data_IF_356741445500
#
_entry.id   IF_356741445500
#
_cell.length_a   1.000
_cell.length_b   1.000
_cell.length_c   1.000
_cell.angle_alpha   90.00
_cell.angle_beta   90.00
_cell.angle_gamma   90.00
#
_symmetry.space_group_name_H-M   'P 1'
#
loop_
_entity.id
_entity.type
_entity.pdbx_description
1 polymer ?
#
# COMPACT_ATOMS: atom_id res chain seq x y z
N UNK A 1 30.65 4.46 49.01
CA UNK A 1 30.71 6.06 48.31
C UNK A 1 31.23 5.22 46.85
N UNK A 2 30.37 4.68 46.11
CA UNK A 2 30.93 3.08 45.83
C UNK A 2 30.26 3.60 44.21
N UNK A 3 30.90 3.39 43.16
CA UNK A 3 30.39 3.32 41.34
C UNK A 3 29.13 2.92 40.95
N UNK A 4 28.58 4.09 40.11
CA UNK A 4 27.80 4.04 39.31
C UNK A 4 28.09 4.76 37.84
N UNK A 5 29.34 3.98 37.21
CA UNK A 5 29.58 4.18 36.46
C UNK A 5 28.69 3.65 34.80
N UNK A 6 27.51 4.67 34.28
CA UNK A 6 26.70 4.59 33.39
C UNK A 6 27.74 3.88 31.92
N UNK A 7 27.67 2.83 31.89
CA UNK A 7 28.28 2.22 30.62
C UNK A 7 27.65 3.01 29.59
N UNK A 8 27.85 2.63 27.64
CA UNK A 8 28.12 3.00 27.22
C UNK A 8 26.67 2.58 26.71
N UNK A 9 25.77 2.26 26.48
CA UNK A 9 24.62 1.85 25.47
C UNK A 9 25.16 2.03 24.00
N UNK A 10 25.79 0.67 23.79
CA UNK A 10 26.00 0.91 21.93
C UNK A 10 24.87 1.17 21.30
N UNK A 11 25.19 2.08 20.12
CA UNK A 11 23.91 2.13 19.39
C UNK A 11 24.51 0.46 18.37
N UNK A 12 23.65 -0.27 18.13
CA UNK A 12 23.68 -1.14 17.08
C UNK A 12 23.60 -0.78 16.15
N UNK A 13 24.45 -0.27 14.69
CA UNK A 13 23.81 -0.42 14.10
C UNK A 13 23.38 -2.21 13.21
N UNK A 14 22.26 -2.06 13.31
CA UNK A 14 21.78 -3.80 12.58
C UNK A 14 22.68 -3.80 11.17
N UNK A 15 23.59 -4.47 11.42
CA UNK A 15 24.71 -4.43 9.80
C UNK A 15 23.66 -5.66 8.86
N UNK A 16 22.30 -5.23 8.56
CA UNK A 16 21.92 -6.38 7.48
C UNK A 16 22.94 -6.47 6.03
N UNK A 17 22.51 -7.62 6.57
CA UNK A 17 23.91 -8.13 5.29
C UNK A 17 23.46 -7.44 3.71
N UNK A 18 24.51 -7.42 3.73
CA UNK A 18 24.01 -7.17 1.64
C UNK A 18 23.94 -8.07 1.28
N UNK A 19 23.84 -9.56 1.12
CA UNK A 19 22.83 -10.47 0.40
C UNK A 19 21.06 -10.19 0.62
N UNK A 20 21.10 -9.74 2.10
CA UNK A 20 19.50 -9.54 2.39
C UNK A 20 18.79 -8.21 1.81
N UNK A 21 19.43 -7.14 1.14
CA UNK A 21 19.24 -6.37 0.56
C UNK A 21 18.65 -6.60 -0.95
N UNK A 22 19.74 -7.35 -1.75
CA UNK A 22 19.99 -8.07 -2.88
C UNK A 22 18.92 -8.60 -3.05
N UNK A 23 18.13 -10.08 -2.46
CA UNK A 23 16.77 -10.89 -2.20
C UNK A 23 15.91 -9.87 -2.01
N UNK A 24 15.64 -8.80 -0.70
CA UNK A 24 14.48 -7.92 -0.64
C UNK A 24 14.50 -7.14 -2.07
N UNK A 25 15.36 -6.72 -3.14
CA UNK A 25 14.92 -6.20 -3.74
C UNK A 25 15.04 -7.33 -5.49
N UNK A 26 15.08 -8.11 -5.71
CA UNK A 26 14.58 -9.74 -6.27
C UNK A 26 13.20 -9.57 -5.87
N UNK A 27 12.95 -10.13 -4.80
CA UNK A 27 11.54 -10.44 -4.51
C UNK A 27 10.67 -9.45 -4.92
N UNK A 28 11.11 -8.17 -4.45
CA UNK A 28 10.10 -6.77 -4.57
C UNK A 28 9.92 -7.02 -6.15
N UNK A 29 11.02 -7.18 -7.03
CA UNK A 29 10.48 -6.94 -8.43
C UNK A 29 9.98 -8.02 -9.04
N UNK A 30 9.73 -9.68 -8.76
CA UNK A 30 8.65 -10.26 -9.02
C UNK A 30 7.01 -10.14 -8.42
N UNK A 31 7.32 -9.58 -7.38
CA UNK A 31 6.18 -9.21 -6.62
C UNK A 31 5.39 -8.44 -7.34
N UNK A 32 6.44 -6.91 -7.63
CA UNK A 32 5.40 -6.16 -8.78
C UNK A 32 5.36 -6.52 -10.01
N UNK A 33 6.47 -7.63 -10.74
CA UNK A 33 5.73 -8.31 -12.12
C UNK A 33 4.61 -8.64 -11.86
N UNK A 34 4.53 -9.77 -10.71
CA UNK A 34 3.21 -10.56 -11.06
C UNK A 34 1.90 -9.94 -10.79
N UNK A 35 2.10 -8.86 -9.65
CA UNK A 35 0.62 -7.86 -9.62
C UNK A 35 0.59 -6.91 -11.01
N UNK A 36 1.37 -6.53 -11.72
CA UNK A 36 0.77 -6.34 -13.00
C UNK A 36 0.42 -6.91 -14.23
N UNK A 37 0.84 -8.39 -13.86
CA UNK A 37 0.30 -9.40 -14.73
C UNK A 37 -0.91 -9.92 -14.72
N UNK A 38 -1.46 -10.43 -13.12
CA UNK A 38 -2.45 -10.33 -12.48
C UNK A 38 -3.66 -9.05 -12.74
N UNK A 39 -3.49 -8.21 -12.44
CA UNK A 39 -3.93 -6.95 -12.53
C UNK A 39 -4.46 -6.83 -14.17
N UNK A 40 -3.66 -6.98 -15.26
CA UNK A 40 -3.99 -6.56 -16.79
C UNK A 40 -4.82 -8.23 -17.07
N UNK A 41 -4.61 -9.42 -16.64
CA UNK A 41 -4.91 -10.62 -17.04
C UNK A 41 -6.62 -10.98 -16.16
N UNK A 42 -6.28 -10.74 -15.32
CA UNK A 42 -7.68 -11.05 -14.18
C UNK A 42 -8.62 -9.97 -13.95
N UNK A 43 -7.76 -9.29 -13.66
CA UNK A 43 -8.82 -8.32 -12.78
C UNK A 43 -9.82 -7.31 -13.93
N UNK A 44 -9.00 -6.74 -14.86
CA UNK A 44 -9.91 -5.91 -16.14
C UNK A 44 -10.93 -7.00 -16.47
N UNK A 45 -10.46 -7.83 -17.34
CA UNK A 45 -11.52 -8.54 -17.68
C UNK A 45 -12.54 -8.90 -16.22
N UNK A 46 -12.39 -8.98 -15.64
CA UNK A 46 -13.59 -9.43 -14.33
C UNK A 46 -14.57 -8.56 -14.16
N UNK A 47 -13.60 -6.94 -13.88
CA UNK A 47 -14.34 -5.69 -13.89
C UNK A 47 -15.36 -5.74 -15.15
N UNK A 48 -14.75 -5.94 -16.30
CA UNK A 48 -15.97 -5.76 -17.91
C UNK A 48 -16.82 -6.97 -17.49
N UNK A 49 -17.07 -7.88 -17.00
CA UNK A 49 -18.22 -9.10 -16.53
C UNK A 49 -19.22 -7.92 -15.69
N UNK A 50 -18.53 -7.52 -14.84
CA UNK A 50 -19.53 -6.91 -13.79
C UNK A 50 -20.36 -5.59 -14.42
N UNK A 51 -19.52 -4.47 -15.09
CA UNK A 51 -19.54 -3.38 -16.19
C UNK A 51 -20.99 -3.66 -16.79
N UNK A 52 -20.95 -4.84 -17.63
CA UNK A 52 -21.81 -5.82 -19.07
C UNK A 52 -23.25 -5.83 -17.76
N UNK A 53 -23.12 -7.01 -16.67
CA UNK A 53 -24.39 -6.87 -15.71
C UNK A 53 -25.13 -5.68 -15.58
N UNK A 54 -24.43 -4.66 -15.03
CA UNK A 54 -24.85 -3.69 -14.41
C UNK A 54 -25.21 -2.43 -15.61
N UNK A 55 -25.08 -2.66 -16.92
CA UNK A 55 -25.17 -2.02 -17.91
C UNK A 55 -24.64 -0.33 -17.55
N UNK A 56 -23.52 -0.83 -17.27
CA UNK A 56 -22.39 0.54 -16.94
C UNK A 56 -21.78 0.90 -18.00
N UNK A 57 -21.43 2.18 -18.31
CA UNK A 57 -20.48 2.33 -19.51
C UNK A 57 -19.30 1.70 -19.45
N UNK A 58 -18.35 1.09 -20.20
CA UNK A 58 -17.38 0.77 -19.60
C UNK A 58 -16.15 1.72 -19.23
N UNK A 59 -15.93 2.92 -19.64
CA UNK A 59 -15.24 4.17 -19.69
C UNK A 59 -15.54 4.54 -17.52
N UNK A 60 -16.67 4.65 -17.56
CA UNK A 60 -17.08 4.61 -16.27
C UNK A 60 -17.04 3.77 -15.30
N UNK A 61 -17.18 2.42 -15.71
CA UNK A 61 -16.52 1.40 -14.72
C UNK A 61 -15.53 1.16 -14.96
N UNK A 62 -14.62 1.61 -15.54
CA UNK A 62 -13.52 1.53 -15.96
C UNK A 62 -12.32 2.44 -14.46
N UNK A 63 -13.20 3.68 -14.79
CA UNK A 63 -12.92 5.05 -13.86
C UNK A 63 -12.81 4.83 -12.83
N UNK A 64 -14.38 3.88 -12.41
CA UNK A 64 -14.78 3.75 -11.32
C UNK A 64 -14.04 2.65 -10.01
N UNK A 65 -13.98 1.18 -10.81
CA UNK A 65 -13.66 0.16 -10.37
C UNK A 65 -12.47 -0.43 -10.38
N UNK A 66 -11.74 0.04 -11.29
CA UNK A 66 -10.35 -0.06 -11.54
C UNK A 66 -9.76 0.90 -10.22
N UNK A 67 -10.08 2.02 -9.88
CA UNK A 67 -9.85 2.97 -8.99
C UNK A 67 -10.09 2.30 -7.62
N UNK A 68 -11.44 1.82 -7.81
CA UNK A 68 -11.62 1.13 -6.36
C UNK A 68 -11.38 0.08 -6.14
N UNK A 69 -10.79 -0.89 -7.01
CA UNK A 69 -10.25 -1.98 -6.90
C UNK A 69 -8.60 -1.94 -6.88
N UNK A 70 -8.50 -1.10 -7.31
CA UNK A 70 -6.76 -0.73 -7.01
C UNK A 70 -6.26 -0.56 -5.91
N UNK A 71 -7.24 0.56 -5.12
CA UNK A 71 -7.06 0.80 -3.45
C UNK A 71 -7.45 -0.18 -2.22
N UNK A 72 -9.03 -1.57 -2.90
CA UNK A 72 -9.23 -2.56 -2.15
C UNK A 72 -8.38 -3.36 -1.23
N UNK A 73 -6.85 -3.91 -1.74
CA UNK A 73 -5.73 -4.46 -1.31
C UNK A 73 -5.70 -3.19 0.53
N UNK A 74 -5.04 -2.01 0.46
CA UNK A 74 -5.02 -0.84 1.15
C UNK A 74 -6.06 -0.82 2.37
N UNK A 75 -7.43 -0.93 1.73
CA UNK A 75 -8.29 -0.68 2.15
C UNK A 75 -9.02 -1.90 3.64
N UNK A 76 -8.37 -2.98 3.06
CA UNK A 76 -8.29 -4.44 3.61
C UNK A 76 -6.68 -4.63 4.56
N UNK A 77 -6.25 -4.30 4.45
CA UNK A 77 -5.18 -3.71 5.16
C UNK A 77 -4.83 -3.21 6.46
N UNK A 78 -5.26 -2.23 5.85
CA UNK A 78 -6.00 -0.86 7.11
C UNK A 78 -7.00 -1.35 7.95
N UNK A 79 -8.35 -2.16 7.84
CA UNK A 79 -9.15 -3.11 8.16
C UNK A 79 -8.76 -4.14 9.04
N UNK A 80 -7.77 -5.03 8.65
CA UNK A 80 -6.78 -5.70 9.60
C UNK A 80 -5.90 -5.54 10.79
N UNK A 81 -5.29 -4.15 9.87
CA UNK A 81 -4.44 -3.42 10.89
C UNK A 81 -5.56 -2.68 12.44
N UNK A 82 -6.94 -2.40 12.22
CA UNK A 82 -7.44 -1.89 13.00
C UNK A 82 -8.04 -3.42 14.26
N UNK A 83 -7.78 -4.63 13.93
CA UNK A 83 -8.54 -5.86 14.53
C UNK A 83 -7.04 -5.60 15.39
N UNK A 84 -5.53 -5.60 14.91
CA UNK A 84 -4.43 -5.82 15.42
C UNK A 84 -4.25 -5.32 16.89
N UNK A 85 -4.73 -3.20 16.14
CA UNK A 85 -4.20 -2.48 17.16
C UNK A 85 -5.35 -2.03 18.73
N UNK A 86 -5.10 -2.28 19.55
CA UNK A 86 -6.01 -2.21 20.99
C UNK A 86 -6.43 -0.74 21.08
N UNK A 87 -5.49 0.33 20.34
CA UNK A 87 -5.45 2.04 20.90
C UNK A 87 -6.67 2.63 19.44
N UNK A 88 -7.56 3.43 20.09
CA UNK A 88 -8.56 3.89 19.43
C UNK A 88 -7.53 5.13 18.89
N UNK A 89 -6.87 6.06 19.27
CA UNK A 89 -5.90 7.13 18.76
C UNK A 89 -4.86 6.36 17.73
N UNK A 90 -4.72 5.36 17.88
CA UNK A 90 -3.67 4.71 17.17
C UNK A 90 -4.43 4.36 16.01
N UNK A 91 -5.38 4.00 15.91
CA UNK A 91 -6.47 3.89 14.23
C UNK A 91 -6.61 4.70 13.67
N UNK A 92 -6.81 6.35 14.00
CA UNK A 92 -7.13 7.39 13.62
C UNK A 92 -5.85 8.06 12.83
N UNK A 93 -4.77 7.75 13.06
CA UNK A 93 -3.60 8.01 12.76
C UNK A 93 -3.57 6.80 11.51
N UNK A 94 -3.31 5.88 11.77
CA UNK A 94 -3.03 4.69 10.28
C UNK A 94 -4.19 5.14 9.52
N UNK A 95 -5.49 5.39 9.81
CA UNK A 95 -6.38 5.34 8.67
C UNK A 95 -6.26 7.06 7.92
N UNK A 96 -5.83 7.99 8.66
CA UNK A 96 -5.97 9.49 8.76
C UNK A 96 -4.42 9.30 7.70
N UNK A 97 -3.48 8.50 7.82
CA UNK A 97 -2.07 8.59 7.28
C UNK A 97 -2.95 7.96 5.54
N UNK A 98 -3.21 6.74 5.54
CA UNK A 98 -3.95 6.57 4.41
C UNK A 98 -4.46 7.22 3.19
N UNK A 99 -5.44 7.41 3.94
CA UNK A 99 -6.73 8.77 3.31
C UNK A 99 -5.85 9.70 2.76
N UNK A 100 -5.01 10.89 3.60
CA UNK A 100 -4.10 11.24 3.18
C UNK A 100 -3.11 10.83 1.95
N UNK A 101 -2.73 9.95 2.29
CA UNK A 101 -1.51 9.91 1.21
C UNK A 101 -2.13 9.19 -0.33
N UNK A 102 -3.46 8.91 -0.24
CA UNK A 102 -4.47 8.83 -1.64
C UNK A 102 -4.89 10.19 -2.09
N UNK A 103 -5.40 10.95 -1.36
CA UNK A 103 -5.35 12.48 -1.84
C UNK A 103 -4.20 12.90 -2.31
N UNK A 104 -3.34 12.51 -1.50
CA UNK A 104 -2.13 13.43 -2.21
C UNK A 104 -1.12 13.17 -3.45
N UNK A 105 -1.79 11.57 -3.72
CA UNK A 105 -1.47 10.92 -4.93
C UNK A 105 -2.40 11.35 -5.93
N UNK A 106 -4.04 11.56 -5.97
CA UNK A 106 -4.66 11.52 -6.69
C UNK A 106 -4.97 13.12 -7.25
N UNK A 107 -4.18 13.86 -6.41
CA UNK A 107 -4.11 15.57 -6.43
C UNK A 107 -3.09 15.67 -7.31
N UNK A 108 -2.03 14.85 -6.68
CA UNK A 108 -0.38 15.06 -7.90
C UNK A 108 -0.50 14.74 -9.09
N UNK A 109 -1.99 13.70 -9.54
CA UNK A 109 -1.65 13.09 -10.20
C UNK A 109 -2.48 13.91 -11.69
N UNK A 110 -3.60 14.42 -10.88
CA UNK A 110 -4.33 15.27 -12.07
C UNK A 110 -3.59 16.78 -12.35
N UNK A 111 -2.72 17.42 -11.20
CA UNK A 111 -1.71 17.92 -11.69
C UNK A 111 -0.79 18.08 -12.50
N UNK A 112 -0.13 16.57 -12.59
CA UNK A 112 1.12 16.52 -13.75
C UNK A 112 0.32 16.03 -15.09
N UNK A 113 -0.97 15.35 -14.73
CA UNK A 113 -1.60 15.41 -16.01
C UNK A 113 -1.96 16.88 -17.17
N UNK A 114 -2.28 17.34 -16.38
CA UNK A 114 -2.55 18.88 -16.64
C UNK A 114 -1.19 19.90 -17.23
N UNK A 115 0.21 18.88 -17.74
CA UNK A 115 1.47 19.61 -18.28
C UNK A 115 1.23 18.91 -19.51
#
# INVERSE_FOLDING_TARGET
MDDIAIEGGGGGETSVSPWVWIGLSFTATISFYLQATVTEERFVPALNVIANHFNIPDDVAGATLMAAGASSPELFSSIVALFITHSALGLGTVVGSEIFNQLIICAGAVLAGKI
#
